data_IF_314136616100
#
_entry.id   IF_314136616100
#
_cell.length_a   1.000
_cell.length_b   1.000
_cell.length_c   1.000
_cell.angle_alpha   90.00
_cell.angle_beta   90.00
_cell.angle_gamma   90.00
#
_symmetry.space_group_name_H-M   'P 1'
#
loop_
_entity.id
_entity.type
_entity.pdbx_description
1 polymer ?
#
# COMPACT_ATOMS: atom_id res chain seq x y z
N UNK A 1 2.98 -7.94 -4.98
CA UNK A 1 1.36 -9.26 -5.67
C UNK A 1 1.73 -10.55 -4.91
N UNK A 2 2.70 -11.16 -5.20
CA UNK A 2 2.68 -12.81 -4.63
C UNK A 2 2.72 -12.63 -3.25
N UNK A 3 4.16 -12.23 -2.47
CA UNK A 3 2.92 -11.45 -0.80
C UNK A 3 2.31 -11.58 -0.23
N UNK A 4 1.79 -10.69 -0.83
CA UNK A 4 0.40 -10.28 -0.06
C UNK A 4 -0.86 -11.24 -0.50
N UNK A 5 -0.93 -11.79 -1.61
CA UNK A 5 -1.53 -13.20 -2.00
C UNK A 5 -1.11 -14.02 -1.15
N UNK A 6 0.03 -14.72 -1.24
CA UNK A 6 0.37 -15.42 0.44
C UNK A 6 -0.01 -15.61 1.54
N UNK A 7 -0.63 -14.63 1.99
CA UNK A 7 -1.51 -14.68 3.37
C UNK A 7 -3.03 -14.92 3.30
N UNK A 8 -3.62 -14.79 2.01
CA UNK A 8 -5.08 -15.24 1.79
C UNK A 8 -5.39 -13.45 1.19
N UNK A 9 -4.94 -12.14 1.50
CA UNK A 9 -5.19 -11.23 1.21
C UNK A 9 -5.29 -10.78 -0.58
N UNK A 10 -6.29 -10.19 -0.92
CA UNK A 10 -6.69 -9.78 -2.13
C UNK A 10 -6.42 -8.71 -2.55
N UNK A 11 -5.52 -8.12 -2.90
CA UNK A 11 -4.97 -6.86 -3.68
C UNK A 11 -5.79 -6.92 -5.23
N UNK A 12 -6.26 -5.49 -5.50
CA UNK A 12 -6.97 -4.94 -6.57
C UNK A 12 -5.90 -4.28 -7.19
N UNK A 13 -6.14 -4.15 -8.65
CA UNK A 13 -5.49 -3.01 -9.34
C UNK A 13 -6.22 -1.73 -9.31
N UNK A 14 -5.83 -0.99 -9.36
CA UNK A 14 -6.59 0.15 -9.54
C UNK A 14 -5.66 1.07 -10.52
N UNK A 15 -6.51 1.94 -11.76
CA UNK A 15 -6.01 3.34 -12.13
C UNK A 15 -6.63 2.79 -13.82
N UNK A 16 -7.17 4.00 -14.67
CA UNK A 16 -7.17 4.12 -16.19
C UNK A 16 -5.93 4.54 -16.87
N UNK A 17 -5.83 3.98 -18.32
CA UNK A 17 -4.44 4.20 -18.84
C UNK A 17 -4.06 5.92 -19.45
N UNK A 18 -4.96 6.56 -18.79
CA UNK A 18 -4.64 8.21 -18.62
C UNK A 18 -4.47 8.81 -17.27
N UNK A 19 -5.18 8.27 -16.10
CA UNK A 19 -4.89 9.12 -15.06
C UNK A 19 -4.18 8.45 -14.06
N UNK A 20 -3.49 9.09 -12.93
CA UNK A 20 -2.51 8.64 -11.96
C UNK A 20 -2.82 6.81 -11.60
N UNK A 21 -2.28 6.20 -11.57
CA UNK A 21 -2.25 4.66 -11.40
C UNK A 21 -1.67 4.47 -9.94
N UNK A 22 -1.85 3.74 -9.40
CA UNK A 22 -1.69 3.01 -7.88
C UNK A 22 -1.47 1.40 -7.82
N UNK A 23 -0.10 1.11 -7.83
CA UNK A 23 0.36 -0.59 -7.88
C UNK A 23 -0.99 -1.24 -7.48
N UNK A 24 -1.57 -1.18 -6.23
CA UNK A 24 -2.62 -1.95 -5.69
C UNK A 24 -3.61 -1.20 -4.64
N UNK A 25 -4.85 -1.61 -4.21
CA UNK A 25 -5.57 -1.24 -3.20
C UNK A 25 -5.45 -3.18 -2.71
N UNK A 26 -5.91 -2.23 -1.31
CA UNK A 26 -6.09 -3.62 -0.52
C UNK A 26 -7.38 -3.12 0.92
N UNK A 27 -8.48 -3.86 1.17
CA UNK A 27 -9.23 -3.60 1.96
C UNK A 27 -8.74 -4.32 3.70
N UNK A 28 -9.04 -3.65 4.93
CA UNK A 28 -8.47 -3.56 5.98
C UNK A 28 -9.79 -3.66 6.69
N UNK A 29 -9.59 -3.83 8.05
CA UNK A 29 -10.68 -3.50 9.08
C UNK A 29 -11.05 -2.16 9.27
N UNK A 30 -10.61 -1.30 8.65
CA UNK A 30 -10.91 -0.03 9.08
C UNK A 30 -11.05 1.06 7.86
N UNK A 31 -11.25 0.25 6.68
CA UNK A 31 -11.03 1.02 5.30
C UNK A 31 -10.03 0.11 4.59
N UNK A 32 -10.20 1.42 3.00
CA UNK A 32 -9.21 1.09 2.02
C UNK A 32 -7.97 1.33 1.93
N UNK A 33 -7.03 0.89 2.02
CA UNK A 33 -5.55 1.52 1.64
C UNK A 33 -5.15 1.12 0.39
N UNK A 34 -4.51 2.69 -0.05
CA UNK A 34 -4.08 2.35 -1.58
C UNK A 34 -2.35 2.04 -1.30
N UNK A 35 -2.14 1.02 -1.95
CA UNK A 35 -0.61 0.64 -2.27
C UNK A 35 0.59 0.48 -2.82
N UNK A 36 1.20 1.51 -3.33
CA UNK A 36 2.43 2.22 -3.97
C UNK A 36 3.71 1.16 -3.65
N UNK A 37 4.33 0.72 -4.87
CA UNK A 37 5.73 0.31 -4.93
C UNK A 37 6.55 0.85 -5.93
N UNK A 38 7.95 1.01 -5.08
CA UNK A 38 9.00 1.97 -5.62
C UNK A 38 10.32 1.13 -5.78
N UNK A 39 10.70 0.70 -6.71
CA UNK A 39 12.45 0.52 -6.40
C UNK A 39 13.64 1.74 -6.41
N UNK A 40 14.08 1.75 -4.85
CA UNK A 40 14.52 3.32 -4.44
C UNK A 40 14.54 3.20 -3.37
N UNK A 41 15.16 4.11 -2.55
CA UNK A 41 15.17 4.66 -1.52
C UNK A 41 14.52 6.58 -1.81
N UNK A 42 14.77 6.93 -2.63
CA UNK A 42 14.04 8.46 -2.92
C UNK A 42 12.85 8.31 -3.70
N UNK A 43 11.31 8.17 -3.27
CA UNK A 43 10.48 8.23 -3.50
C UNK A 43 9.42 8.79 -2.55
N UNK A 44 8.62 9.26 -3.48
CA UNK A 44 7.38 10.23 -3.18
C UNK A 44 6.11 8.81 -3.58
N UNK A 45 5.19 9.32 -2.79
CA UNK A 45 3.81 8.62 -2.85
C UNK A 45 2.58 9.52 -3.61
N UNK A 46 3.07 10.32 -5.00
CA UNK A 46 2.22 11.24 -4.97
C UNK A 46 0.74 10.51 -5.81
N UNK A 47 0.60 9.68 -6.08
CA UNK A 47 -0.59 8.89 -6.91
C UNK A 47 -1.74 8.31 -5.43
N UNK A 48 -0.44 7.73 -4.45
CA UNK A 48 -1.50 7.32 -3.69
C UNK A 48 -1.63 8.12 -2.29
N UNK A 49 -1.12 9.32 -2.32
CA UNK A 49 -2.00 10.24 -1.78
C UNK A 49 -3.01 10.78 -2.23
N UNK A 50 -3.03 11.01 -3.53
CA UNK A 50 -4.44 11.55 -4.71
C UNK A 50 -5.60 10.66 -3.95
N UNK A 51 -4.85 9.06 -4.43
CA UNK A 51 -5.93 8.32 -4.22
C UNK A 51 -6.93 7.95 -2.83
N UNK A 52 -5.74 8.07 -1.88
CA UNK A 52 -6.10 8.21 -0.22
C UNK A 52 -7.22 9.20 -0.31
N UNK A 53 -6.98 11.02 -0.76
CA UNK A 53 -7.57 11.88 -0.51
C UNK A 53 -9.34 12.07 -1.32
N UNK A 54 -9.01 10.98 -2.20
CA UNK A 54 -10.21 11.41 -3.53
C UNK A 54 -11.07 10.55 -2.65
N UNK A 55 -10.81 8.98 -2.00
CA UNK A 55 -11.50 8.23 -1.74
C UNK A 55 -11.65 8.31 -0.08
N UNK A 56 -11.09 9.13 0.62
CA UNK A 56 -11.16 9.24 2.15
C UNK A 56 -10.40 7.82 2.92
N UNK A 57 -9.55 7.07 2.02
CA UNK A 57 -8.97 6.50 2.81
C UNK A 57 -8.26 6.97 3.89
N UNK A 58 -8.42 5.51 5.05
CA UNK A 58 -7.63 6.18 6.76
C UNK A 58 -5.73 5.90 6.35
N UNK A 59 -5.50 5.31 5.68
CA UNK A 59 -4.24 5.14 5.05
C UNK A 59 -3.56 5.06 4.12
N UNK A 60 -1.80 5.41 4.08
CA UNK A 60 -1.37 5.17 2.40
C UNK A 60 -0.21 4.25 3.05
N UNK A 61 -0.28 3.07 2.11
CA UNK A 61 1.07 2.58 2.17
C UNK A 61 2.00 2.83 1.04
N UNK A 62 3.38 2.71 0.98
CA UNK A 62 4.58 2.53 0.09
C UNK A 62 5.41 1.73 0.43
N UNK A 63 5.47 0.08 -0.62
CA UNK A 63 6.51 -0.44 -0.39
C UNK A 63 7.71 0.32 -1.21
N UNK A 64 8.70 0.01 -0.30
CA UNK A 64 10.25 0.43 -1.11
C UNK A 64 11.68 -0.11 -0.83
N UNK A 65 12.50 0.34 -0.67
CA UNK A 65 13.89 -0.43 0.19
C UNK A 65 14.27 1.01 0.98
N UNK A 66 13.35 1.33 1.69
CA UNK A 66 13.50 1.83 2.50
C UNK A 66 12.71 1.41 3.96
N UNK A 67 13.92 1.94 5.20
CA UNK A 67 13.30 0.95 6.22
C UNK A 67 11.84 1.69 6.85
N UNK A 68 11.54 0.59 7.61
CA UNK A 68 10.09 1.02 8.16
C UNK A 68 10.10 2.32 8.83
N UNK A 69 9.13 3.19 8.42
CA UNK A 69 9.05 4.45 9.00
C UNK A 69 7.38 4.90 8.64
N UNK A 70 6.66 6.06 9.28
CA UNK A 70 5.94 6.97 9.15
C UNK A 70 6.28 8.35 8.53
N UNK A 71 5.78 8.85 7.81
CA UNK A 71 5.91 10.21 7.08
C UNK A 71 5.13 11.05 6.42
N UNK A 72 4.59 11.66 6.59
CA UNK A 72 3.64 12.71 6.38
C UNK A 72 2.06 11.59 5.92
N UNK A 73 1.75 10.62 7.07
CA UNK A 73 0.91 10.02 6.54
C UNK A 73 0.95 8.61 5.99
N UNK A 74 2.25 8.74 5.28
CA UNK A 74 2.24 6.88 4.77
C UNK A 74 2.97 6.63 5.79
N UNK A 75 2.80 5.19 5.32
CA UNK A 75 3.72 3.95 6.21
C UNK A 75 4.61 3.57 4.88
N UNK A 76 5.76 3.35 5.50
CA UNK A 76 6.58 3.26 4.70
C UNK A 76 7.01 1.81 4.64
N UNK A 77 6.80 0.40 4.29
CA UNK A 77 7.35 -0.72 4.01
C UNK A 77 8.42 -1.68 3.57
N UNK A 78 9.26 -2.06 4.03
CA UNK A 78 10.67 -2.86 3.03
C UNK A 78 10.24 -3.38 2.40
N UNK A 79 10.60 -3.70 0.84
CA UNK A 79 10.08 -4.24 0.12
C UNK A 79 9.80 -6.20 0.45
N UNK A 80 11.42 -6.64 1.22
CA UNK A 80 10.93 -8.06 2.23
C UNK A 80 10.64 -8.16 2.82
N UNK A 81 9.58 -6.96 3.48
CA UNK A 81 8.39 -7.64 4.31
C UNK A 81 6.94 -7.09 4.14
N UNK A 82 6.65 -6.94 2.73
CA UNK A 82 5.36 -6.52 2.24
C UNK A 82 4.44 -8.15 2.80
N UNK A 83 4.87 -9.40 3.26
CA UNK A 83 3.83 -10.11 3.55
C UNK A 83 3.14 -9.44 4.73
N UNK A 84 3.68 -8.46 5.68
CA UNK A 84 2.88 -7.66 7.34
C UNK A 84 1.55 -7.02 6.77
N UNK A 85 1.75 -6.87 5.42
CA UNK A 85 0.52 -6.15 5.03
C UNK A 85 -0.66 -6.61 4.86
N UNK A 86 -0.46 -8.11 4.31
CA UNK A 86 -1.13 -9.08 3.78
C UNK A 86 -1.49 -9.89 4.84
N UNK A 87 -1.01 -10.15 6.08
CA UNK A 87 -1.36 -10.03 7.47
C UNK A 87 -2.49 -9.32 8.38
N UNK A 88 -1.47 -8.36 8.28
CA UNK A 88 -2.34 -6.89 8.68
C UNK A 88 -3.82 -6.64 8.27
N UNK A 89 -3.49 -6.89 6.63
CA UNK A 89 -5.06 -6.95 5.94
C UNK A 89 -5.98 -7.83 6.25
N UNK A 90 -5.94 -9.12 6.67
CA UNK A 90 -6.41 -10.21 7.38
C UNK A 90 -6.71 -10.76 8.51
N UNK A 91 -6.25 -9.72 9.69
CA UNK A 91 -6.38 -9.93 10.99
C UNK A 91 -5.22 -10.93 11.64
N UNK A 92 -4.40 -11.42 10.74
CA UNK A 92 -3.35 -12.27 12.04
C UNK A 92 -2.49 -11.49 12.38
N UNK A 93 -2.11 -10.30 12.36
CA UNK A 93 -1.59 -9.81 13.30
C UNK A 93 -2.51 -8.70 14.33
N UNK A 94 -2.22 -9.02 15.63
CA UNK A 94 -2.44 -8.20 16.87
C UNK A 94 -2.31 -6.96 16.81
#
# INVERSE_FOLDING_TARGET
MQQLVSTGAKPYYWGMQSVQKVEFVLKFPNGIAPIEVKSGKRVSSSSAKKFADKYNCPRVIRVTEKNYGMDEGIKSVPLYAALLIGEEAIGLTS
#
